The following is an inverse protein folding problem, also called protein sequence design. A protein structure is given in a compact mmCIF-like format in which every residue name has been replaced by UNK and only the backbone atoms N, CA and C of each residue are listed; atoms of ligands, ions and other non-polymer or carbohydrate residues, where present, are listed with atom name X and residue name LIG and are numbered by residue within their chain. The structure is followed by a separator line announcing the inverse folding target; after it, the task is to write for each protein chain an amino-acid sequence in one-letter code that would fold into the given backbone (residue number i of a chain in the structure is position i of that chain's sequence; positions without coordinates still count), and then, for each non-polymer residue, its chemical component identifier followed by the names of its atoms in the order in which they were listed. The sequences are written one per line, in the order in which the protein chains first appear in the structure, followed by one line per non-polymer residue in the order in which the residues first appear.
data_IF_801716286417
#
_entry.id   IF_801716286417
#
_cell.length_a   1.000
_cell.length_b   1.000
_cell.length_c   1.000
_cell.angle_alpha   90.00
_cell.angle_beta   90.00
_cell.angle_gamma   90.00
#
_symmetry.space_group_name_H-M   'P 1'
#
loop_
_entity.id
_entity.type
_entity.pdbx_description
1 polymer ?
#
# COMPACT_ATOMS: atom_id res chain seq x y z
N UNK A 1 2.74 0.75 12.62
CA UNK A 1 4.14 -0.30 11.71
C UNK A 1 3.13 -1.60 11.54
N UNK A 2 3.29 -2.22 10.16
CA UNK A 2 2.39 -2.91 9.50
C UNK A 2 2.69 -4.75 10.27
N UNK A 3 4.32 -4.81 10.95
CA UNK A 3 4.28 -5.99 11.88
C UNK A 3 4.03 -5.96 12.99
N UNK A 4 3.81 -4.84 13.63
CA UNK A 4 3.28 -5.10 15.26
C UNK A 4 1.90 -4.93 15.06
N UNK A 5 1.26 -4.68 14.01
CA UNK A 5 -0.45 -4.46 13.78
C UNK A 5 -0.97 -6.04 13.38
N UNK A 6 -2.09 -6.59 13.87
CA UNK A 6 -2.82 -7.82 13.14
C UNK A 6 -3.47 -7.05 11.75
N UNK A 7 -3.06 -7.85 10.49
CA UNK A 7 -3.63 -7.17 9.73
C UNK A 7 -4.00 -9.11 9.14
N UNK A 8 -5.52 -8.94 9.05
CA UNK A 8 -6.05 -10.26 8.36
C UNK A 8 -5.50 -10.42 7.36
N UNK A 9 -5.54 -11.50 6.56
CA UNK A 9 -5.21 -12.15 5.10
C UNK A 9 -6.72 -12.50 4.73
N UNK A 10 -7.19 -12.07 3.38
CA UNK A 10 -8.41 -12.74 2.96
C UNK A 10 -8.37 -14.07 3.15
N UNK A 11 -8.70 -14.87 4.29
CA UNK A 11 -8.90 -16.46 3.82
C UNK A 11 -9.91 -16.98 4.17
N UNK A 12 -10.37 -18.14 4.45
CA UNK A 12 -11.64 -19.12 4.10
C UNK A 12 -12.49 -18.31 5.19
N UNK A 13 -12.24 -18.08 6.28
CA UNK A 13 -13.29 -17.46 7.62
C UNK A 13 -13.53 -15.76 7.18
N UNK A 14 -12.54 -15.41 6.34
CA UNK A 14 -12.95 -13.34 5.84
C UNK A 14 -13.90 -14.08 4.96
N UNK A 15 -13.83 -14.78 4.12
CA UNK A 15 -15.04 -14.87 2.54
C UNK A 15 -16.50 -15.35 3.34
N UNK A 16 -16.47 -16.32 4.42
CA UNK A 16 -17.52 -17.03 4.89
C UNK A 16 -17.96 -15.80 6.23
N UNK A 17 -17.58 -15.46 6.30
CA UNK A 17 -18.12 -13.88 7.01
C UNK A 17 -18.65 -12.96 6.30
N UNK A 18 -18.12 -12.74 5.28
CA UNK A 18 -18.68 -11.58 4.42
C UNK A 18 -19.70 -12.15 3.53
N UNK A 19 -19.87 -13.71 3.51
CA UNK A 19 -21.16 -14.13 2.83
C UNK A 19 -22.18 -14.23 4.02
N UNK A 20 -21.98 -14.83 5.18
CA UNK A 20 -22.74 -14.57 6.17
C UNK A 20 -23.43 -13.24 6.78
N UNK A 21 -22.53 -12.23 6.43
CA UNK A 21 -23.08 -10.60 6.55
C UNK A 21 -23.90 -10.23 5.74
N UNK A 22 -23.76 -10.60 4.30
CA UNK A 22 -24.89 -10.37 3.25
C UNK A 22 -26.32 -10.93 3.46
N UNK A 23 -26.42 -12.36 4.15
CA UNK A 23 -27.45 -12.84 4.01
C UNK A 23 -28.24 -12.97 5.39
N UNK A 24 -27.31 -11.97 6.17
CA UNK A 24 -27.71 -11.88 7.67
C UNK A 24 -27.41 -12.96 8.59
N UNK A 25 -26.67 -13.75 8.16
CA UNK A 25 -26.59 -15.18 9.38
C UNK A 25 -25.43 -14.54 10.30
N UNK A 26 -25.50 -15.72 11.35
CA UNK A 26 -24.57 -15.30 12.89
C UNK A 26 -23.32 -15.58 12.08
N UNK A 27 -22.15 -14.51 11.93
CA UNK A 27 -20.66 -14.86 12.30
C UNK A 27 -20.21 -16.19 13.92
N UNK A 28 -19.18 -16.64 13.11
CA UNK A 28 -17.98 -17.52 14.30
C UNK A 28 -17.45 -15.90 14.86
N UNK A 29 -16.78 -16.39 15.98
CA UNK A 29 -16.10 -15.35 16.87
C UNK A 29 -14.73 -15.37 16.09
N UNK A 30 -14.27 -16.57 15.35
CA UNK A 30 -13.17 -16.12 14.60
C UNK A 30 -13.14 -14.94 13.06
N UNK A 31 -14.67 -15.37 12.78
CA UNK A 31 -15.14 -14.71 11.56
C UNK A 31 -15.59 -13.30 11.75
N UNK A 32 -16.05 -13.07 13.19
CA UNK A 32 -16.45 -11.49 13.39
C UNK A 32 -14.91 -10.93 13.84
N UNK A 33 -13.79 -11.43 14.39
CA UNK A 33 -13.15 -11.01 15.13
C UNK A 33 -12.00 -11.07 13.60
N UNK A 34 -12.23 -11.06 12.63
CA UNK A 34 -11.29 -10.49 11.12
C UNK A 34 -11.89 -9.33 10.23
N UNK A 35 -13.20 -10.26 10.65
CA UNK A 35 -14.55 -8.92 9.29
C UNK A 35 -14.22 -7.38 10.42
N UNK A 36 -14.32 -7.64 11.88
CA UNK A 36 -14.37 -6.32 12.23
C UNK A 36 -12.81 -5.75 11.95
N UNK A 37 -11.95 -6.55 12.34
CA UNK A 37 -10.40 -5.93 12.14
C UNK A 37 -10.10 -5.20 10.52
N UNK A 38 -10.94 -5.65 9.43
CA UNK A 38 -10.29 -5.53 8.41
C UNK A 38 -11.34 -4.08 7.94
N UNK A 39 -12.59 -4.02 8.70
CA UNK A 39 -13.88 -3.21 9.02
C UNK A 39 -12.98 -1.69 9.57
N UNK A 40 -11.89 -2.09 10.77
CA UNK A 40 -11.59 -1.04 11.45
C UNK A 40 -10.02 -0.68 10.53
N UNK A 41 -9.45 -1.14 9.73
CA UNK A 41 -8.43 -1.16 9.26
C UNK A 41 -8.66 0.18 8.17
N UNK A 42 -10.13 -0.37 7.04
CA UNK A 42 -10.74 0.60 6.41
C UNK A 42 -11.43 1.98 6.55
N UNK A 43 -11.73 2.00 7.55
CA UNK A 43 -12.38 3.07 8.07
C UNK A 43 -10.91 4.05 9.03
N UNK A 44 -9.83 3.55 9.21
CA UNK A 44 -8.71 4.14 9.72
C UNK A 44 -7.69 4.58 8.42
N UNK A 45 -8.17 4.25 7.16
CA UNK A 45 -7.53 4.53 6.22
C UNK A 45 -8.27 5.55 5.60
N UNK A 46 -9.61 5.53 5.57
CA UNK A 46 -10.70 6.30 5.15
C UNK A 46 -11.04 7.83 5.56
N UNK A 47 -10.34 8.02 7.33
CA UNK A 47 -10.11 8.88 7.71
C UNK A 47 -8.91 10.22 7.24
N UNK A 48 -8.12 9.06 7.10
CA UNK A 48 -6.75 10.48 6.57
C UNK A 48 -6.98 10.80 5.31
N UNK A 49 -5.80 11.64 5.09
CA UNK A 49 -6.11 12.71 3.96
C UNK A 49 -4.90 12.08 2.68
N UNK A 50 -3.50 12.04 3.69
CA UNK A 50 -3.01 11.95 3.14
C UNK A 50 -2.18 10.45 3.59
N UNK A 51 -1.68 9.61 2.82
CA UNK A 51 -1.14 8.07 2.78
C UNK A 51 0.70 8.64 2.68
N UNK A 52 1.38 8.12 3.91
CA UNK A 52 2.95 7.39 3.06
C UNK A 52 2.67 5.84 3.70
N UNK A 53 3.38 5.49 2.66
CA UNK A 53 4.03 3.83 2.50
C UNK A 53 5.12 3.94 2.63
N UNK A 54 5.70 3.29 4.00
CA UNK A 54 7.75 3.23 3.94
C UNK A 54 8.05 1.89 3.77
N UNK A 55 8.50 1.32 2.73
CA UNK A 55 8.85 -0.23 2.39
C UNK A 55 10.13 -0.45 2.24
N UNK A 56 10.41 -1.25 2.32
CA UNK A 56 11.71 -2.03 1.89
C UNK A 56 11.35 -2.65 0.62
N UNK A 57 12.45 -3.13 -0.22
CA UNK A 57 12.02 -4.26 -1.65
C UNK A 57 12.48 -5.37 -1.00
N UNK A 58 11.78 -6.12 -1.14
CA UNK A 58 11.56 -8.15 -0.95
C UNK A 58 11.61 -8.37 -1.99
N UNK A 59 12.52 -9.40 -2.79
CA UNK A 59 12.12 -10.19 -3.36
C UNK A 59 11.41 -9.41 -5.00
N UNK A 60 12.02 -7.94 -5.32
CA UNK A 60 11.50 -7.50 -5.93
C UNK A 60 10.08 -6.23 -5.81
N UNK A 61 9.74 -6.85 -4.96
CA UNK A 61 8.38 -6.12 -4.33
C UNK A 61 8.09 -5.60 -3.04
N UNK A 62 6.99 -5.97 -2.24
CA UNK A 62 7.66 -5.13 -0.96
C UNK A 62 7.07 -6.06 -0.04
N UNK A 63 7.31 -6.35 1.25
CA UNK A 63 6.39 -7.44 2.31
C UNK A 63 5.33 -7.82 2.31
N UNK A 64 5.25 -9.06 2.01
CA UNK A 64 4.16 -9.61 1.97
C UNK A 64 2.45 -8.92 3.12
N UNK A 65 3.29 -8.32 3.88
CA UNK A 65 1.67 -7.31 4.88
C UNK A 65 1.47 -5.98 4.63
N UNK A 66 2.22 -5.49 3.46
CA UNK A 66 2.18 -4.44 2.99
C UNK A 66 0.54 -4.69 1.69
N UNK A 67 1.11 -6.16 1.27
CA UNK A 67 -0.06 -6.56 0.20
C UNK A 67 -1.32 -6.77 1.22
N UNK A 68 -0.86 -7.39 2.24
CA UNK A 68 -2.90 -7.72 2.99
C UNK A 68 -2.90 -6.81 3.45
N UNK A 69 -2.65 -5.88 3.93
CA UNK A 69 -3.21 -4.00 4.30
C UNK A 69 -3.70 -3.34 2.78
N UNK A 70 -3.23 -3.87 1.68
CA UNK A 70 -3.63 -3.17 0.33
C UNK A 70 -4.83 -3.93 0.07
N UNK A 71 -5.22 -5.46 0.24
CA UNK A 71 -6.82 -6.15 0.37
C UNK A 71 -7.18 -5.57 1.09
N UNK A 72 -7.08 -5.06 2.34
CA UNK A 72 -7.83 -5.05 3.43
C UNK A 72 -8.35 -3.64 3.10
N UNK A 73 -7.87 -2.74 2.09
CA UNK A 73 -8.45 -1.07 2.45
C UNK A 73 -9.33 -1.32 0.30
N UNK A 74 -8.78 -1.98 -0.13
CA UNK A 74 -9.19 -2.19 -1.58
C UNK A 74 -10.95 -3.02 -1.32
N UNK A 75 -11.75 -1.87 -1.29
CA UNK A 75 -12.84 -2.44 -0.77
C UNK A 75 -14.01 -1.88 -1.99
N UNK A 76 -14.82 -3.08 -2.62
CA UNK A 76 -16.03 -2.37 -3.33
C UNK A 76 -17.00 -1.32 -2.87
N UNK A 77 -17.40 -0.32 -3.35
CA UNK A 77 -18.19 0.75 -2.88
C UNK A 77 -17.52 1.51 -1.43
N UNK A 78 -16.64 1.96 -1.63
CA UNK A 78 -15.94 2.06 -0.32
C UNK A 78 -14.40 2.84 -1.47
N UNK A 79 -13.54 2.13 -1.57
CA UNK A 79 -12.59 2.95 -1.88
C UNK A 79 -12.60 2.73 -3.40
N UNK A 80 -12.93 1.67 -4.45
CA UNK A 80 -13.78 2.12 -5.57
C UNK A 80 -15.28 1.43 -5.62
N UNK A 81 -15.59 1.34 -7.10
CA UNK A 81 -17.03 1.33 -7.42
C UNK A 81 -17.14 0.62 -9.07
N UNK A 82 -17.83 -0.26 -9.09
CA UNK A 82 -17.80 -0.58 -10.61
C UNK A 82 -18.85 0.16 -11.06
N UNK A 83 -19.31 0.37 -12.38
CA UNK A 83 -19.86 1.19 -12.89
C UNK A 83 -20.15 0.50 -14.46
N UNK A 84 -21.08 1.18 -15.44
CA UNK A 84 -21.49 0.81 -16.91
C UNK A 84 -20.12 1.19 -17.46
N UNK A 85 -19.32 2.03 -17.40
CA UNK A 85 -18.11 2.25 -17.96
C UNK A 85 -16.89 1.35 -17.24
N UNK A 86 -17.24 0.64 -16.38
CA UNK A 86 -15.97 0.14 -15.44
C UNK A 86 -15.89 0.64 -14.19
N UNK A 87 -14.61 -0.29 -13.80
CA UNK A 87 -14.23 0.48 -12.63
C UNK A 87 -13.95 2.08 -12.13
N UNK A 88 -14.61 2.22 -10.96
CA UNK A 88 -13.83 3.85 -10.95
C UNK A 88 -13.35 3.92 -9.57
N UNK A 89 -12.66 4.55 -9.14
CA UNK A 89 -11.76 4.95 -7.96
C UNK A 89 -12.73 6.17 -6.92
N UNK A 90 -12.79 5.90 -6.13
CA UNK A 90 -13.36 6.85 -5.12
C UNK A 90 -12.78 7.88 -4.28
N UNK A 91 -11.05 7.38 -3.85
CA UNK A 91 -10.47 8.01 -3.22
C UNK A 91 -9.54 9.55 -4.09
N UNK A 92 -10.45 10.51 -4.51
CA UNK A 92 -10.40 11.15 -5.62
C UNK A 92 -9.34 12.56 -5.11
N UNK A 93 -9.86 12.85 -3.70
CA UNK A 93 -9.42 14.07 -2.94
C UNK A 93 -8.00 13.73 -1.79
N UNK A 94 -7.36 12.47 -1.81
CA UNK A 94 -6.33 11.48 -1.23
C UNK A 94 -5.02 12.05 -2.09
N UNK A 95 -3.67 11.98 -1.08
CA UNK A 95 -2.51 11.89 -1.88
C UNK A 95 -1.93 10.87 -1.33
N UNK A 96 -0.34 9.98 -1.89
CA UNK A 96 0.37 9.02 -1.75
C UNK A 96 1.58 9.36 -1.78
N UNK A 97 2.87 9.01 -0.59
CA UNK A 97 3.70 9.21 -0.61
C UNK A 97 4.34 7.77 -0.69
N UNK A 98 4.96 7.11 -1.61
CA UNK A 98 5.88 5.77 -1.25
C UNK A 98 7.32 6.39 -1.15
N UNK A 99 7.76 6.01 0.37
CA UNK A 99 8.97 5.82 0.41
C UNK A 99 9.87 4.13 0.39
N UNK A 100 10.59 4.45 -0.59
CA UNK A 100 10.87 2.65 -0.42
C UNK A 100 12.70 2.72 -0.88
N UNK A 101 13.47 1.92 0.19
CA UNK A 101 14.83 1.11 0.46
C UNK A 101 15.12 0.16 -0.62
N UNK A 102 15.92 -0.17 -1.37
CA UNK A 102 15.91 -1.04 -2.36
C UNK A 102 17.86 -0.93 -1.90
N UNK A 103 18.03 -2.27 -2.34
CA UNK A 103 19.36 -2.65 -1.87
C UNK A 103 20.65 -2.56 -3.46
N UNK A 104 19.54 -3.05 -4.21
CA UNK A 104 20.70 -2.44 -5.68
C UNK A 104 19.91 -1.55 -6.48
N UNK A 105 20.29 -1.46 -7.95
CA UNK A 105 19.77 0.38 -8.97
C UNK A 105 18.58 -0.80 -9.34
N UNK A 106 17.03 -0.18 -9.10
CA UNK A 106 16.02 -0.68 -10.70
C UNK A 106 14.98 0.90 -10.45
N UNK A 107 15.59 2.13 -10.61
CA UNK A 107 14.65 2.71 -11.35
C UNK A 107 14.82 2.74 -12.92
N UNK A 108 16.29 2.05 -12.86
CA UNK A 108 16.57 2.72 -14.47
C UNK A 108 17.54 0.96 -14.56
N UNK A 109 18.33 1.31 -16.15
CA UNK A 109 18.70 0.08 -16.94
C UNK A 109 17.93 -0.96 -16.51
N UNK A 110 18.59 -2.27 -16.62
CA UNK A 110 18.52 -3.72 -16.69
C UNK A 110 17.62 -4.20 -15.77
N UNK A 111 17.08 -3.87 -14.79
CA UNK A 111 16.76 -4.37 -13.86
C UNK A 111 15.53 -3.43 -13.19
N UNK A 112 15.48 -2.57 -14.52
CA UNK A 112 14.62 -2.08 -13.71
C UNK A 112 12.81 -2.39 -14.20
N UNK A 113 13.04 -3.56 -15.07
CA UNK A 113 11.71 -4.38 -15.62
C UNK A 113 11.24 -5.45 -14.27
N UNK A 114 12.27 -5.31 -13.35
CA UNK A 114 12.21 -6.20 -12.34
C UNK A 114 11.57 -6.18 -10.72
N UNK A 115 11.55 -4.16 -10.74
CA UNK A 115 10.73 -3.60 -10.10
C UNK A 115 9.17 -3.28 -9.71
N UNK A 116 8.89 -4.33 -8.97
CA UNK A 116 7.32 -4.32 -8.67
C UNK A 116 6.54 -3.82 -7.58
N UNK A 117 7.38 -3.33 -6.81
CA UNK A 117 6.91 -2.76 -5.30
C UNK A 117 6.12 -1.16 -5.90
N UNK A 118 6.73 -0.23 -6.67
CA UNK A 118 6.29 1.00 -7.01
C UNK A 118 5.59 0.77 -7.58
N UNK A 119 5.58 0.03 -8.31
CA UNK A 119 4.57 -0.24 -10.15
C UNK A 119 3.29 -0.64 -9.42
N UNK A 120 3.18 -1.50 -8.16
CA UNK A 120 2.58 -2.18 -7.88
C UNK A 120 1.34 -1.06 -7.12
N UNK A 121 1.90 -0.71 -6.61
CA UNK A 121 0.90 0.60 -5.69
C UNK A 121 0.75 1.48 -5.88
N UNK A 122 1.44 2.24 -7.03
CA UNK A 122 1.22 3.07 -7.63
C UNK A 122 0.00 2.75 -8.78
N UNK A 123 -0.02 1.72 -9.22
CA UNK A 123 -0.86 1.16 -9.81
C UNK A 123 -2.40 0.69 -9.01
N UNK A 124 -2.26 0.49 -8.17
CA UNK A 124 -3.60 0.07 -7.22
C UNK A 124 -3.92 1.19 -6.81
N UNK A 125 -3.20 2.78 -6.57
CA UNK A 125 -3.45 3.76 -5.80
C UNK A 125 -4.29 4.36 -7.10
N UNK A 126 -3.43 4.27 -8.14
CA UNK A 126 -4.42 5.11 -9.48
C UNK A 126 -6.01 4.22 -9.34
N UNK A 127 -5.83 3.29 -9.68
CA UNK A 127 -7.04 2.17 -9.65
C UNK A 127 -8.60 3.05 -8.70
N UNK A 128 -7.81 2.78 -7.56
CA UNK A 128 -8.80 3.65 -6.19
C UNK A 128 -9.27 4.70 -6.51
N UNK A 129 -8.48 5.66 -7.43
CA UNK A 129 -8.68 6.92 -7.98
C UNK A 129 -8.06 7.94 -7.16
N UNK A 130 -6.85 7.89 -6.60
CA UNK A 130 -5.72 8.63 -6.01
C UNK A 130 -5.18 9.59 -7.17
N UNK A 131 -5.39 10.85 -7.35
CA UNK A 131 -4.43 11.56 -7.78
C UNK A 131 -3.28 12.14 -8.23
N UNK A 132 -2.94 12.24 -6.75
CA UNK A 132 -1.79 12.40 -6.54
C UNK A 132 -0.50 11.46 -6.14
N UNK A 133 0.39 11.12 -6.41
CA UNK A 133 0.78 10.12 -5.81
C UNK A 133 2.53 10.06 -6.55
N UNK A 134 3.52 10.12 -5.00
CA UNK A 134 4.80 10.85 -5.31
C UNK A 134 5.95 9.94 -4.35
N UNK A 135 7.20 9.47 -4.69
CA UNK A 135 8.30 8.97 -3.97
C UNK A 135 9.19 9.11 -4.26
N UNK A 136 9.60 8.59 -3.37
CA UNK A 136 11.05 8.49 -2.44
C UNK A 136 12.07 7.28 -2.96
N UNK A 137 12.76 7.01 -3.73
CA UNK A 137 13.62 5.91 -3.85
C UNK A 137 15.31 6.09 -3.15
N UNK A 138 15.58 5.09 -2.16
CA UNK A 138 16.65 4.96 -1.90
C UNK A 138 17.26 3.48 -2.36
N UNK A 139 18.06 3.68 -3.41
CA UNK A 139 18.34 2.63 -3.48
C UNK A 139 19.98 2.40 -4.02
N UNK A 140 20.66 1.71 -4.23
CA UNK A 140 21.89 0.87 -4.53
C UNK A 140 22.92 1.00 -3.22
N UNK A 141 22.39 1.23 -2.01
CA UNK A 141 23.42 0.87 -0.59
C UNK A 141 23.93 -0.27 -0.71
N UNK A 142 23.26 -1.61 -1.24
CA UNK A 142 24.04 -2.57 -1.37
C UNK A 142 25.09 -2.87 -2.37
N UNK A 143 24.41 -1.96 -3.65
CA UNK A 143 25.76 -2.28 -4.89
C UNK A 143 26.85 -1.42 -4.29
N UNK A 144 26.59 -0.19 -3.79
CA UNK A 144 27.75 0.75 -3.36
C UNK A 144 28.18 0.99 -2.06
N UNK A 145 28.68 0.17 -1.24
CA UNK A 145 28.25 0.38 0.04
C UNK A 145 28.83 1.35 1.12
N UNK A 146 29.96 2.05 -0.14
CA UNK A 146 30.69 3.78 0.02
C UNK A 146 29.84 4.72 0.03
N UNK A 147 28.94 4.63 -0.48
CA UNK A 147 28.09 5.79 -1.07
C UNK A 147 26.73 5.54 0.04
N UNK A 148 26.97 4.84 0.76
CA UNK A 148 25.60 4.72 1.79
C UNK A 148 25.28 6.07 2.58
N UNK A 149 26.00 6.73 2.79
CA UNK A 149 25.57 8.12 3.46
C UNK A 149 25.60 9.19 2.42
N UNK A 150 25.95 9.32 1.58
CA UNK A 150 25.36 10.19 0.22
C UNK A 150 24.17 10.26 -0.22
N UNK A 151 23.60 8.51 -0.70
CA UNK A 151 22.59 7.94 -0.37
C UNK A 151 21.74 8.79 0.44
N UNK A 152 21.75 8.21 1.54
CA UNK A 152 21.01 8.55 3.11
C UNK A 152 20.56 9.87 2.76
N UNK A 153 21.86 10.94 2.68
CA UNK A 153 21.90 12.67 2.71
C UNK A 153 20.58 13.02 1.62
N UNK A 154 21.03 12.76 0.38
CA UNK A 154 20.38 12.77 -1.01
C UNK A 154 19.06 12.67 -0.67
N UNK A 155 18.50 11.46 -0.03
CA UNK A 155 16.91 11.11 -0.01
C UNK A 155 16.82 11.97 1.14
N UNK A 156 17.36 11.93 2.11
CA UNK A 156 16.48 13.10 3.29
C UNK A 156 16.09 14.58 3.04
N UNK A 157 16.93 15.05 1.63
CA UNK A 157 17.35 16.32 1.28
C UNK A 157 16.13 16.63 0.20
N UNK A 158 15.66 15.45 -0.41
CA UNK A 158 14.56 15.24 -1.43
C UNK A 158 13.38 14.94 -0.36
N UNK A 159 13.24 14.33 0.54
CA UNK A 159 12.16 14.16 1.50
C UNK A 159 11.53 15.58 2.46
N UNK A 160 12.65 16.27 2.49
CA UNK A 160 12.26 17.84 3.35
C UNK A 160 11.87 18.82 2.50
N UNK A 161 12.23 18.56 1.04
CA UNK A 161 11.46 19.22 -0.46
C UNK A 161 9.82 18.84 -0.39
N UNK A 162 9.85 17.34 -0.40
CA UNK A 162 8.62 17.03 -0.85
C UNK A 162 7.99 17.39 0.14
N UNK A 163 8.32 17.23 1.46
CA UNK A 163 7.32 17.72 2.65
C UNK A 163 6.71 18.95 2.58
N UNK A 164 7.37 19.97 1.92
CA UNK A 164 6.96 21.41 1.75
C UNK A 164 5.52 21.88 0.86
N UNK A 165 5.32 20.52 0.07
CA UNK A 165 4.43 20.80 -1.36
C UNK A 165 3.14 19.17 -0.68
N UNK A 166 3.69 18.31 -0.35
CA UNK A 166 2.91 17.06 0.01
C UNK A 166 1.81 17.32 1.36
#
# INVERSE_FOLDING_TARGET
DLFETYIPVIDKDVLTGWGKMSNGETLTDDEQMKVSRLSDILEEFLSADKYVFVTPMWNLSFPPVVKAYIDAISIAGKTFKYSAEGPQGLLTDKKVLHIQSRGGYYTEGPAADFEMGDRYLRTIMTFLGVPSYETIIIEGHNAEPHKTEEIKATSINNAEKLATIF
#
